data_IF_115750786223
#
_entry.id   IF_115750786223
#
_cell.length_a   1.000
_cell.length_b   1.000
_cell.length_c   1.000
_cell.angle_alpha   90.00
_cell.angle_beta   90.00
_cell.angle_gamma   90.00
#
_symmetry.space_group_name_H-M   'P 1'
#
loop_
_entity.id
_entity.type
_entity.pdbx_description
1 polymer ?
#
# COMPACT_ATOMS: atom_id res chain seq x y z
N UNK A 1 14.49 5.41 7.69
CA UNK A 1 13.98 5.20 6.89
C UNK A 1 13.99 4.23 6.14
N UNK A 2 14.97 2.75 6.73
CA UNK A 2 14.88 1.36 6.15
C UNK A 2 14.74 0.12 7.05
N UNK A 3 14.57 0.45 8.47
CA UNK A 3 14.90 -0.49 9.66
C UNK A 3 13.86 -1.27 9.78
N UNK A 4 12.27 -1.62 8.80
CA UNK A 4 11.51 -2.37 9.15
C UNK A 4 11.47 -3.53 8.09
N UNK A 5 11.75 -3.18 6.79
CA UNK A 5 11.47 -4.16 5.87
C UNK A 5 11.99 -5.54 5.45
N UNK A 6 12.72 -6.10 6.86
CA UNK A 6 13.78 -7.41 6.48
C UNK A 6 12.92 -8.43 7.47
N UNK A 7 11.85 -7.92 8.36
CA UNK A 7 11.14 -8.78 9.63
C UNK A 7 9.85 -9.08 8.77
N UNK A 8 9.09 -7.61 8.33
CA UNK A 8 7.47 -7.64 8.22
C UNK A 8 7.62 -7.85 6.63
N UNK A 9 8.46 -8.30 5.36
CA UNK A 9 8.15 -8.59 4.50
C UNK A 9 6.98 -9.63 3.85
N UNK A 10 6.49 -10.56 5.05
CA UNK A 10 5.92 -11.48 4.87
C UNK A 10 4.45 -10.66 5.26
N UNK A 11 4.28 -9.98 5.93
CA UNK A 11 2.59 -9.89 6.50
C UNK A 11 2.79 -8.25 5.52
N UNK A 12 3.12 -7.21 5.07
CA UNK A 12 2.85 -7.00 4.06
C UNK A 12 2.79 -7.35 2.47
N UNK A 13 2.86 -8.04 2.29
CA UNK A 13 2.59 -9.19 1.13
C UNK A 13 1.77 -9.60 0.88
N UNK A 14 1.39 -10.18 2.43
CA UNK A 14 0.10 -10.58 2.36
C UNK A 14 -1.11 -9.47 2.61
N UNK A 15 -1.00 -8.50 3.06
CA UNK A 15 -2.11 -7.25 2.74
C UNK A 15 -2.01 -7.24 1.27
N UNK A 16 -1.00 -6.90 0.42
CA UNK A 16 -1.06 -6.66 -1.00
C UNK A 16 -1.95 -7.67 -1.77
N UNK A 17 -1.48 -9.12 -1.64
CA UNK A 17 -2.21 -10.46 -1.69
C UNK A 17 -3.55 -10.20 -1.68
N UNK A 18 -4.24 -9.72 -0.17
CA UNK A 18 -5.55 -9.47 -0.14
C UNK A 18 -6.18 -8.38 -1.22
N UNK A 19 -5.53 -7.00 -1.14
CA UNK A 19 -6.25 -6.34 -1.58
C UNK A 19 -6.20 -5.77 -3.30
N UNK A 20 -4.98 -6.65 -3.99
CA UNK A 20 -4.96 -7.37 -5.15
C UNK A 20 -4.83 -8.83 -5.81
N UNK A 21 -6.23 -9.06 -5.77
CA UNK A 21 -6.29 -11.18 -5.31
C UNK A 21 -6.28 -11.07 -7.20
N UNK A 22 -5.99 -10.64 -8.21
CA UNK A 22 -6.15 -10.83 -9.29
C UNK A 22 -4.59 -11.47 -10.22
N UNK A 23 -3.48 -10.69 -9.68
CA UNK A 23 -2.19 -10.41 -9.74
C UNK A 23 -1.63 -11.84 -8.20
N UNK A 24 -1.05 -12.54 -8.26
CA UNK A 24 0.06 -12.97 -7.24
C UNK A 24 1.31 -11.82 -6.96
N UNK A 25 1.21 -11.13 -5.77
CA UNK A 25 2.62 -10.18 -5.58
C UNK A 25 3.77 -10.67 -6.34
N UNK A 26 4.18 -11.49 -6.24
CA UNK A 26 5.64 -12.39 -7.30
C UNK A 26 5.50 -12.16 -8.67
N UNK A 27 4.47 -11.51 -9.09
CA UNK A 27 4.30 -11.11 -10.26
C UNK A 27 3.61 -10.10 -10.75
N UNK A 28 3.47 -9.38 -9.50
CA UNK A 28 3.55 -7.90 -9.99
C UNK A 28 4.62 -7.28 -10.37
N UNK A 29 4.49 -5.63 -11.22
CA UNK A 29 5.94 -5.43 -11.94
C UNK A 29 6.75 -4.94 -10.53
N UNK A 30 8.10 -5.24 -10.82
CA UNK A 30 9.36 -4.87 -9.50
C UNK A 30 8.28 -3.08 -8.75
N UNK A 31 8.22 -2.37 -9.66
CA UNK A 31 8.15 -0.79 -9.08
C UNK A 31 6.69 -0.71 -8.80
N UNK A 32 5.48 -1.33 -8.88
CA UNK A 32 3.83 -2.02 -8.50
C UNK A 32 4.56 -2.31 -6.80
N UNK A 33 5.00 -3.14 -6.96
CA UNK A 33 5.05 -4.03 -5.70
C UNK A 33 5.79 -3.47 -4.58
N UNK A 34 7.15 -3.05 -5.25
CA UNK A 34 8.38 -1.92 -4.03
C UNK A 34 7.50 -0.61 -3.46
N UNK A 35 6.57 0.04 -4.60
CA UNK A 35 5.75 1.06 -4.06
C UNK A 35 4.70 0.81 -3.10
N UNK A 36 4.01 -0.53 -3.23
CA UNK A 36 2.81 -0.89 -2.44
C UNK A 36 3.33 -1.56 -1.13
N UNK A 37 4.54 -1.78 -1.01
CA UNK A 37 5.52 -2.18 -0.20
C UNK A 37 5.37 -1.14 1.12
N UNK A 38 6.61 -0.33 0.50
CA UNK A 38 6.71 0.98 1.23
C UNK A 38 5.21 1.83 1.55
N UNK A 39 4.32 1.89 1.15
CA UNK A 39 2.94 2.83 1.08
C UNK A 39 2.30 2.22 2.00
N UNK A 40 2.40 1.03 2.27
CA UNK A 40 1.40 0.08 2.91
C UNK A 40 2.32 -0.12 4.56
N UNK A 41 3.46 -0.42 4.32
CA UNK A 41 4.15 -0.16 5.80
C UNK A 41 4.07 0.96 6.45
N UNK A 42 3.96 2.35 5.79
CA UNK A 42 3.91 3.25 6.44
C UNK A 42 2.25 3.65 6.79
N UNK A 43 1.28 3.06 6.04
CA UNK A 43 -0.19 3.44 6.53
C UNK A 43 -0.17 2.61 7.87
N UNK A 44 0.77 1.84 8.38
CA UNK A 44 0.35 0.94 9.42
C UNK A 44 1.47 1.33 10.57
N UNK A 45 2.51 2.10 10.22
CA UNK A 45 3.36 2.17 11.18
C UNK A 45 3.60 3.96 11.54
N UNK A 46 3.00 4.50 10.83
CA UNK A 46 3.50 6.21 10.64
C UNK A 46 2.19 7.10 10.64
N UNK A 47 1.17 7.04 12.32
CA UNK A 47 0.30 7.64 12.57
C UNK A 47 0.73 9.55 12.38
N UNK A 48 1.71 9.59 12.44
CA UNK A 48 2.34 10.79 12.19
C UNK A 48 1.89 11.67 10.48
N UNK A 49 2.03 10.85 9.70
CA UNK A 49 1.36 11.39 8.52
C UNK A 49 0.01 11.04 7.85
N UNK A 50 -0.50 12.21 7.59
CA UNK A 50 -1.77 11.52 6.71
C UNK A 50 -2.28 10.76 5.69
N UNK A 51 -2.82 9.44 6.18
CA UNK A 51 -2.90 8.55 4.82
C UNK A 51 -2.63 9.17 3.39
N UNK A 52 -3.65 10.11 3.40
CA UNK A 52 -4.23 10.94 2.01
C UNK A 52 -2.54 11.10 1.48
N UNK A 53 -1.71 11.87 2.20
CA UNK A 53 -0.55 12.25 1.30
C UNK A 53 0.74 10.52 1.52
N UNK A 54 0.53 9.41 1.96
CA UNK A 54 0.99 8.58 2.10
C UNK A 54 0.43 7.68 0.30
N UNK A 55 -0.65 8.10 0.06
CA UNK A 55 -1.66 7.41 -0.91
C UNK A 55 -0.56 8.43 -2.21
N UNK A 56 -1.24 9.32 -2.16
CA UNK A 56 -0.84 10.37 -3.17
C UNK A 56 0.81 10.39 -3.74
N UNK A 57 2.11 10.15 -2.47
CA UNK A 57 3.17 10.19 -2.78
C UNK A 57 3.42 8.60 -3.58
N UNK A 58 3.11 7.40 -3.40
CA UNK A 58 3.13 6.26 -3.88
C UNK A 58 2.24 6.44 -4.97
N UNK A 59 1.26 7.26 -5.32
CA UNK A 59 0.75 7.35 -7.06
C UNK A 59 1.61 8.19 -7.73
N UNK A 60 2.30 8.99 -7.30
CA UNK A 60 3.43 9.65 -7.72
C UNK A 60 4.66 9.00 -8.27
N UNK A 61 4.81 8.11 -7.31
CA UNK A 61 5.98 7.00 -7.61
C UNK A 61 6.06 6.11 -8.54
N UNK A 62 4.69 5.91 -8.71
CA UNK A 62 3.78 4.97 -9.75
C UNK A 62 3.79 5.42 -11.11
N UNK A 63 3.50 6.27 -10.77
CA UNK A 63 3.36 7.12 -12.71
C UNK A 63 5.06 7.33 -12.85
N UNK A 64 5.77 7.56 -11.92
CA UNK A 64 7.35 8.39 -12.58
C UNK A 64 7.90 7.15 -13.26
N UNK A 65 7.87 6.26 -12.10
CA UNK A 65 8.67 4.61 -12.55
C UNK A 65 7.93 3.17 -13.15
N UNK A 66 6.45 3.32 -13.35
CA UNK A 66 5.65 2.05 -13.80
C UNK A 66 5.32 2.68 -15.02
N UNK A 67 4.27 1.95 -15.15
CA UNK A 67 3.63 1.80 -16.71
C UNK A 67 2.28 2.89 -16.69
N UNK A 68 1.70 3.68 -17.31
CA UNK A 68 0.67 3.79 -17.93
C UNK A 68 -0.40 3.48 -16.84
N UNK A 69 -0.79 1.92 -16.63
CA UNK A 69 -1.23 1.57 -15.60
C UNK A 69 -1.20 1.68 -14.29
N UNK A 70 -0.09 2.09 -13.64
CA UNK A 70 0.97 1.87 -12.54
C UNK A 70 0.22 2.48 -11.45
N UNK A 71 0.06 3.72 -11.93
CA UNK A 71 -0.64 4.71 -11.22
C UNK A 71 -1.90 4.45 -10.52
N UNK A 72 -2.79 3.96 -11.28
CA UNK A 72 -4.46 3.41 -11.21
C UNK A 72 -4.33 2.50 -10.28
N UNK A 73 -3.45 1.36 -10.63
CA UNK A 73 -3.52 0.17 -9.48
C UNK A 73 -3.20 0.76 -8.32
N UNK A 74 -1.86 1.55 -8.06
CA UNK A 74 -1.53 1.76 -6.44
C UNK A 74 -2.65 2.43 -6.45
N UNK A 75 -3.36 3.09 -6.82
CA UNK A 75 -4.32 4.26 -6.00
C UNK A 75 -5.12 3.37 -5.60
N UNK A 76 -6.18 2.36 -6.44
CA UNK A 76 -7.22 1.46 -6.04
C UNK A 76 -6.76 0.47 -5.28
N UNK A 77 -5.45 0.18 -5.08
CA UNK A 77 -5.21 -0.91 -3.48
C UNK A 77 -5.02 -0.33 -2.39
N UNK A 78 -4.19 0.58 -2.75
CA UNK A 78 -4.00 1.65 -1.31
C UNK A 78 -5.11 2.69 -0.95
N UNK A 79 -6.36 2.83 -1.54
CA UNK A 79 -7.82 3.53 -1.47
C UNK A 79 -8.34 2.14 -0.83
N UNK A 80 -8.27 1.13 -1.11
CA UNK A 80 -9.43 0.19 -0.25
C UNK A 80 -8.66 -0.42 1.20
N UNK A 81 -7.15 -0.52 1.28
CA UNK A 81 -6.66 -0.64 2.14
C UNK A 81 -6.97 0.72 3.37
N UNK A 82 -6.59 1.71 2.95
CA UNK A 82 -7.06 2.89 3.80
C UNK A 82 -8.70 2.99 4.47
N UNK A 83 -9.64 2.21 3.46
CA UNK A 83 -11.37 2.31 3.72
C UNK A 83 -10.94 1.10 5.16
N UNK A 84 -10.44 0.21 5.01
CA UNK A 84 -11.03 -1.33 5.89
C UNK A 84 -10.09 -0.49 6.92
N UNK A 85 -9.16 0.19 6.99
CA UNK A 85 -8.35 1.21 7.97
C UNK A 85 -9.47 2.24 8.91
N UNK A 86 -10.72 2.29 8.38
CA UNK A 86 -11.03 3.15 8.79
C UNK A 86 -12.82 2.70 9.31
N UNK A 87 -12.82 1.71 8.77
CA UNK A 87 -13.97 0.85 8.62
C UNK A 87 -13.90 0.13 10.76
N UNK A 88 -12.77 -0.25 10.71
CA UNK A 88 -12.27 -0.87 12.20
C UNK A 88 -11.96 0.39 13.26
N UNK A 89 -11.77 1.24 12.62
CA UNK A 89 -12.07 2.16 13.63
C UNK A 89 -13.49 2.86 14.12
N UNK A 90 -14.46 2.81 13.11
CA UNK A 90 -15.57 3.02 13.47
C UNK A 90 -16.15 2.53 14.33
N UNK A 91 -15.83 0.68 14.38
CA UNK A 91 -16.43 -0.47 14.78
C UNK A 91 -16.06 -0.43 16.45
N UNK A 92 -15.18 0.53 16.80
CA UNK A 92 -14.93 0.38 18.42
C UNK A 92 -15.49 1.52 19.04
N UNK A 93 -15.57 2.24 18.09
CA UNK A 93 -16.50 3.72 19.31
C UNK A 93 -17.84 3.52 19.04
N UNK A 94 -18.25 2.05 19.49
CA UNK A 94 -19.70 1.84 19.66
C UNK A 94 -20.30 0.76 20.57
#
# INVERSE_FOLDING_TARGET
>A
MFDGITGEGSSVDEIIGRYAPAIPVRLLSIVDRNVLRVAIYELFNRDNIPRNVIINEAVELASMFGSESSARFVNGVLGSVAHDMHASVDSAVN
#
